data_IF_580088292830
#
_entry.id   IF_580088292830
#
_cell.length_a   1.000
_cell.length_b   1.000
_cell.length_c   1.000
_cell.angle_alpha   90.00
_cell.angle_beta   90.00
_cell.angle_gamma   90.00
#
_symmetry.space_group_name_H-M   'P 1'
#
loop_
_entity.id
_entity.type
_entity.pdbx_description
1 polymer ?
#
# COMPACT_ATOMS: atom_id res chain seq x y z
N UNK A 1 -10.67 -36.78 -10.17
CA UNK A 1 -10.20 -35.97 -9.62
C UNK A 1 -9.92 -34.80 -10.50
N UNK A 2 -10.30 -33.69 -10.19
CA UNK A 2 -10.75 -32.81 -10.68
C UNK A 2 -9.35 -31.88 -10.17
N UNK A 3 -8.24 -31.02 -11.35
CA UNK A 3 -7.29 -30.74 -10.89
C UNK A 3 -6.89 -29.56 -10.62
N UNK A 4 -6.91 -29.19 -9.32
CA UNK A 4 -7.16 -27.74 -8.53
C UNK A 4 -5.31 -27.00 -9.03
N UNK A 5 -5.04 -27.13 -10.33
CA UNK A 5 -3.90 -26.18 -10.71
C UNK A 5 -4.36 -24.98 -11.11
N UNK A 6 -5.13 -24.82 -11.62
CA UNK A 6 -5.27 -23.27 -12.34
C UNK A 6 -5.35 -22.36 -12.00
N UNK A 7 -6.19 -22.21 -10.10
CA UNK A 7 -7.54 -21.00 -9.87
C UNK A 7 -6.04 -19.82 -8.82
N UNK A 8 -5.09 -20.27 -8.62
CA UNK A 8 -4.52 -19.11 -7.83
C UNK A 8 -4.36 -17.97 -8.73
N UNK A 9 -3.79 -18.34 -9.85
CA UNK A 9 -3.53 -17.13 -10.65
C UNK A 9 -4.65 -15.89 -11.27
N UNK A 10 -5.84 -16.86 -11.50
CA UNK A 10 -7.03 -15.69 -11.99
C UNK A 10 -6.97 -14.59 -10.58
N UNK A 11 -7.37 -15.58 -9.37
CA UNK A 11 -7.32 -14.40 -8.31
C UNK A 11 -6.61 -13.62 -8.15
N UNK A 12 -5.28 -13.51 -8.59
CA UNK A 12 -4.55 -12.72 -8.59
C UNK A 12 -4.71 -11.41 -9.78
N UNK A 13 -5.13 -11.75 -10.99
CA UNK A 13 -5.32 -10.86 -12.01
C UNK A 13 -6.47 -10.04 -11.40
N UNK A 14 -7.61 -11.27 -10.85
CA UNK A 14 -8.83 -10.21 -10.42
C UNK A 14 -8.66 -9.38 -9.56
N UNK A 15 -8.04 -9.74 -8.80
CA UNK A 15 -7.33 -8.68 -7.69
C UNK A 15 -6.71 -7.38 -7.77
N UNK A 16 -6.08 -7.19 -8.82
CA UNK A 16 -4.89 -6.51 -9.54
C UNK A 16 -5.97 -5.49 -10.38
N UNK A 17 -7.35 -6.41 -11.39
CA UNK A 17 -8.35 -5.90 -12.14
C UNK A 17 -8.94 -4.74 -11.34
N UNK A 18 -9.49 -5.25 -9.50
CA UNK A 18 -10.21 -4.41 -8.91
C UNK A 18 -9.70 -3.09 -8.22
N UNK A 19 -8.23 -3.34 -8.16
CA UNK A 19 -7.53 -2.42 -7.62
C UNK A 19 -7.35 -1.50 -8.53
N UNK A 20 -6.82 -1.32 -10.07
CA UNK A 20 -6.62 -0.66 -11.39
C UNK A 20 -8.08 -0.11 -11.03
N UNK A 21 -8.92 -0.85 -11.57
CA UNK A 21 -10.29 0.31 -11.95
C UNK A 21 -10.27 1.25 -10.73
N UNK A 22 -10.20 1.15 -9.87
CA UNK A 22 -10.79 2.02 -8.07
C UNK A 22 -9.65 3.07 -8.42
N UNK A 23 -8.24 2.81 -9.18
CA UNK A 23 -7.46 3.62 -9.45
C UNK A 23 -8.00 4.93 -10.42
N UNK A 24 -8.30 3.91 -11.69
CA UNK A 24 -8.34 5.14 -12.74
C UNK A 24 -9.95 5.57 -12.72
N UNK A 25 -10.55 4.89 -12.30
CA UNK A 25 -12.20 5.93 -11.42
C UNK A 25 -11.53 7.27 -10.77
N UNK A 26 -10.52 6.73 -10.03
CA UNK A 26 -9.60 8.42 -9.07
C UNK A 26 -9.05 9.36 -9.60
N UNK A 27 -8.57 8.80 -11.11
CA UNK A 27 -6.92 9.33 -11.62
C UNK A 27 -6.00 9.36 -10.82
N UNK A 28 -6.38 7.81 -10.48
CA UNK A 28 -4.98 8.11 -8.89
C UNK A 28 -3.94 6.65 -9.67
N UNK A 29 -2.59 7.24 -9.14
CA UNK A 29 -1.56 6.21 -9.69
C UNK A 29 -0.40 5.05 -8.19
N UNK A 30 -0.37 4.04 -8.77
CA UNK A 30 0.09 3.14 -7.77
C UNK A 30 1.49 2.85 -8.06
N UNK A 31 2.47 2.49 -7.01
CA UNK A 31 3.54 2.36 -7.48
C UNK A 31 4.06 1.00 -6.20
N UNK A 32 4.89 0.41 -6.73
CA UNK A 32 5.10 -1.22 -5.48
C UNK A 32 6.74 -1.14 -5.53
N UNK A 33 7.17 -1.63 -3.97
CA UNK A 33 8.34 -1.85 -3.60
C UNK A 33 8.41 -3.66 -3.19
N UNK A 34 9.07 -4.02 -3.65
CA UNK A 34 9.12 -6.03 -3.96
C UNK A 34 10.71 -5.80 -3.07
N UNK A 35 10.58 -6.98 -2.00
CA UNK A 35 11.47 -7.62 -1.91
C UNK A 35 11.37 -9.12 -2.19
N UNK A 36 10.90 -9.71 -1.31
CA UNK A 36 11.09 -11.39 -1.41
C UNK A 36 9.93 -12.14 -2.36
N UNK A 37 8.79 -11.50 -3.07
CA UNK A 37 8.65 -11.59 -4.23
C UNK A 37 8.94 -11.66 -5.69
N UNK A 38 10.04 -10.15 -5.81
CA UNK A 38 11.03 -10.75 -7.20
C UNK A 38 10.14 -9.90 -7.95
N UNK A 39 9.38 -8.99 -7.92
CA UNK A 39 8.36 -8.82 -9.40
C UNK A 39 7.12 -8.75 -9.63
N UNK A 40 6.41 -10.13 -8.46
CA UNK A 40 5.93 -11.02 -8.70
C UNK A 40 4.34 -9.69 -8.82
N UNK A 41 4.67 -8.52 -7.89
CA UNK A 41 3.17 -8.21 -7.48
C UNK A 41 3.12 -6.97 -8.84
N UNK A 42 4.45 -6.51 -9.24
CA UNK A 42 4.47 -5.48 -10.30
C UNK A 42 4.15 -6.26 -11.66
N UNK A 43 4.41 -7.79 -12.03
CA UNK A 43 4.04 -8.28 -13.20
C UNK A 43 2.57 -8.32 -13.43
N UNK A 44 1.87 -8.83 -12.06
CA UNK A 44 0.68 -8.62 -11.66
C UNK A 44 -0.45 -7.43 -12.13
N UNK A 45 0.37 -7.06 -11.44
CA UNK A 45 -0.62 -5.28 -12.34
C UNK A 45 -0.32 -5.04 -13.54
N UNK A 46 0.71 -4.97 -14.23
CA UNK A 46 1.31 -4.75 -15.91
C UNK A 46 0.56 -6.08 -16.26
N UNK A 47 0.55 -6.88 -15.99
CA UNK A 47 -0.12 -7.96 -16.42
C UNK A 47 -2.14 -7.65 -17.46
N UNK A 48 -2.42 -6.42 -16.22
CA UNK A 48 -3.66 -5.54 -16.80
C UNK A 48 -3.59 -5.29 -18.27
N UNK A 49 -4.25 -4.79 -19.06
CA UNK A 49 -4.43 -4.32 -20.30
C UNK A 49 -4.44 -2.76 -20.30
N UNK A 50 -3.36 -2.00 -20.14
CA UNK A 50 -3.79 -0.35 -19.84
C UNK A 50 -3.50 -0.02 -18.86
N UNK A 51 -2.55 -0.40 -17.83
CA UNK A 51 -1.90 -0.65 -16.41
C UNK A 51 -1.13 0.76 -16.37
N UNK A 52 -0.69 1.06 -17.61
CA UNK A 52 0.23 2.47 -17.79
C UNK A 52 -0.12 3.42 -17.38
N UNK A 53 -1.60 3.64 -17.37
CA UNK A 53 -2.95 4.68 -16.78
C UNK A 53 -2.67 4.85 -15.57
N UNK A 54 -2.10 4.07 -14.56
CA UNK A 54 -1.95 4.30 -13.12
C UNK A 54 -1.04 3.49 -13.07
N UNK A 55 -0.11 3.24 -13.36
CA UNK A 55 1.23 2.39 -12.83
C UNK A 55 2.28 2.74 -13.53
N UNK A 56 3.37 3.15 -12.97
CA UNK A 56 4.26 4.22 -13.67
C UNK A 56 5.65 3.58 -13.11
N UNK A 57 5.75 3.06 -12.06
CA UNK A 57 7.24 2.42 -11.87
C UNK A 57 6.67 1.74 -10.24
N UNK A 58 8.24 0.61 -10.57
CA UNK A 58 8.48 0.03 -9.34
C UNK A 58 9.88 -0.23 -8.77
N UNK A 59 9.92 -0.72 -7.67
CA UNK A 59 11.32 -1.21 -7.05
C UNK A 59 11.39 -2.50 -6.59
N UNK A 60 12.40 -3.63 -7.25
CA UNK A 60 13.20 -4.82 -6.20
C UNK A 60 14.32 -4.54 -5.86
N UNK A 61 14.28 -4.50 -4.36
CA UNK A 61 14.91 -3.71 -3.22
C UNK A 61 15.19 -5.27 -2.67
N UNK A 62 16.10 -6.48 -2.75
CA UNK A 62 16.23 -7.64 -2.35
C UNK A 62 16.98 -7.05 -1.04
N UNK A 63 18.35 -6.37 -1.48
CA UNK A 63 19.25 -6.31 -0.31
C UNK A 63 18.76 -5.21 0.57
N UNK A 64 19.41 -5.25 2.26
CA UNK A 64 19.48 -4.32 2.75
C UNK A 64 19.92 -2.26 2.43
N UNK A 65 21.08 -2.70 1.66
CA UNK A 65 21.74 -1.73 0.83
C UNK A 65 20.54 -1.22 0.09
N UNK A 66 20.03 -1.72 -0.87
CA UNK A 66 19.22 -1.59 -2.06
C UNK A 66 17.90 -0.33 -1.70
N UNK A 67 17.33 -1.49 0.03
CA UNK A 67 16.31 -0.62 0.42
C UNK A 67 16.69 0.84 0.80
N UNK A 68 17.72 0.77 1.18
CA UNK A 68 18.43 2.24 1.84
C UNK A 68 18.55 3.40 0.81
N UNK A 69 19.58 2.76 -0.23
CA UNK A 69 19.57 3.70 -1.92
C UNK A 69 18.28 4.21 -2.41
N UNK A 70 17.58 3.17 -2.98
CA UNK A 70 16.31 2.83 -3.59
C UNK A 70 15.46 3.81 -2.99
N UNK A 71 14.90 3.34 -1.96
CA UNK A 71 13.94 3.81 -1.00
C UNK A 71 13.91 4.66 0.26
N UNK A 72 15.28 4.91 0.45
CA UNK A 72 15.35 5.83 1.66
C UNK A 72 15.13 4.93 3.12
N UNK A 73 15.40 3.78 2.83
CA UNK A 73 14.07 2.88 4.47
C UNK A 73 15.93 3.32 5.35
N UNK A 74 15.82 3.41 6.87
CA UNK A 74 16.45 4.00 7.38
C UNK A 74 17.74 3.13 7.91
N UNK A 75 19.15 2.89 8.01
CA UNK A 75 19.51 1.76 8.35
C UNK A 75 19.61 1.75 9.79
N UNK A 76 18.86 2.44 10.73
CA UNK A 76 19.06 2.00 12.08
C UNK A 76 17.61 1.00 12.34
N UNK A 77 16.92 1.41 11.28
CA UNK A 77 15.27 0.61 11.60
C UNK A 77 15.64 -0.73 10.89
N UNK A 78 16.64 -1.04 10.23
CA UNK A 78 17.26 -2.01 9.34
C UNK A 78 17.85 -3.01 10.75
N UNK A 79 18.69 -2.31 10.99
CA UNK A 79 19.64 -2.97 12.54
C UNK A 79 18.58 -3.34 13.53
N UNK A 80 17.60 -2.41 14.03
CA UNK A 80 16.77 -2.92 15.56
C UNK A 80 15.67 -3.95 14.87
N UNK A 81 15.01 -3.75 13.96
CA UNK A 81 13.91 -4.47 13.37
C UNK A 81 14.42 -5.76 12.49
N UNK A 82 15.01 -5.77 12.00
CA UNK A 82 15.43 -6.29 10.50
C UNK A 82 14.58 -5.55 9.38
N UNK A 83 15.03 -6.56 8.08
CA UNK A 83 14.31 -6.36 7.05
C UNK A 83 13.00 -6.41 6.83
N UNK A 84 12.50 -7.93 7.47
CA UNK A 84 11.39 -8.51 7.45
C UNK A 84 10.60 -7.51 8.81
N UNK A 85 10.15 -6.74 8.37
CA UNK A 85 9.65 -6.13 9.78
C UNK A 85 7.82 -4.92 9.55
N UNK A 86 7.50 -4.28 10.43
CA UNK A 86 6.09 -3.69 9.87
C UNK A 86 6.75 -2.00 9.55
N UNK A 87 8.04 -1.18 10.25
CA UNK A 87 8.95 -0.34 10.02
C UNK A 87 8.70 -0.16 8.72
N UNK A 88 10.41 -1.86 8.52
CA UNK A 88 10.89 -1.53 7.50
C UNK A 88 9.81 -1.81 5.82
N UNK A 89 9.00 -2.34 6.27
CA UNK A 89 7.75 -2.42 5.29
C UNK A 89 7.02 -0.97 5.06
N UNK A 90 6.78 -0.09 5.79
CA UNK A 90 5.97 1.16 6.02
C UNK A 90 6.97 1.67 5.30
N UNK A 91 8.66 2.32 5.38
CA UNK A 91 9.51 3.30 5.09
C UNK A 91 9.96 2.71 3.77
N UNK A 92 9.80 1.02 3.16
CA UNK A 92 9.63 0.92 1.34
C UNK A 92 8.30 1.85 1.08
N UNK A 93 7.41 1.42 1.59
CA UNK A 93 6.08 2.18 0.77
C UNK A 93 6.04 3.84 0.80
N UNK A 94 6.38 4.13 1.85
CA UNK A 94 7.35 5.34 1.92
C UNK A 94 7.95 5.83 0.62
N UNK A 95 9.25 5.53 0.80
CA UNK A 95 10.17 5.94 -0.21
C UNK A 95 9.92 5.77 -1.77
N UNK A 96 8.81 4.34 -1.60
CA UNK A 96 8.08 4.37 -3.14
C UNK A 96 7.14 5.31 -3.81
N UNK A 97 6.53 5.72 -2.24
CA UNK A 97 5.36 6.61 -2.82
C UNK A 97 6.03 7.81 -3.35
N UNK A 98 6.94 8.35 -2.61
CA UNK A 98 7.73 9.82 -2.59
C UNK A 98 8.54 9.86 -3.89
N UNK A 99 8.96 9.16 -4.34
CA UNK A 99 10.28 8.78 -5.22
C UNK A 99 9.32 8.34 -6.84
N UNK A 100 8.28 8.00 -7.05
CA UNK A 100 6.88 7.93 -7.69
C UNK A 100 6.10 9.03 -7.93
N UNK A 101 5.99 9.71 -7.24
CA UNK A 101 4.51 10.73 -6.71
C UNK A 101 3.46 10.01 -7.03
N UNK A 102 3.26 8.73 -6.73
CA UNK A 102 2.27 8.38 -6.91
C UNK A 102 0.90 8.50 -5.33
N UNK A 103 -0.19 8.29 -5.94
CA UNK A 103 -1.11 8.38 -4.89
C UNK A 103 -1.15 7.48 -3.78
N UNK A 104 -1.14 5.99 -4.25
CA UNK A 104 -0.48 4.72 -3.24
C UNK A 104 0.69 4.12 -3.65
N UNK A 105 1.52 3.63 -2.61
CA UNK A 105 2.44 2.70 -2.92
C UNK A 105 2.28 1.59 -2.00
N UNK A 106 2.56 0.14 -2.50
CA UNK A 106 2.40 -0.97 -2.05
C UNK A 106 3.88 -1.26 -1.98
N UNK A 107 4.39 -2.09 -0.62
CA UNK A 107 5.67 -2.56 -0.39
C UNK A 107 5.46 -4.55 0.18
N UNK A 108 6.52 -5.42 -0.26
CA UNK A 108 6.29 -6.32 0.08
C UNK A 108 7.78 -6.50 0.96
N UNK A 109 7.88 -7.26 2.08
CA UNK A 109 9.50 -7.55 2.54
C UNK A 109 8.77 -9.06 3.64
N UNK A 110 9.29 -10.08 3.29
CA UNK A 110 9.19 -11.78 3.81
C UNK A 110 10.25 -12.41 3.44
N UNK A 111 9.82 -13.48 4.62
CA UNK A 111 10.45 -14.74 4.23
C UNK A 111 9.94 -15.83 3.89
N UNK A 112 10.32 -15.86 2.19
CA UNK A 112 9.63 -16.65 1.18
C UNK A 112 9.92 -18.34 1.60
N UNK A 113 10.93 -18.57 2.27
CA UNK A 113 11.37 -20.21 2.44
C UNK A 113 12.55 -20.32 1.16
N UNK A 114 13.06 -21.40 1.45
CA UNK A 114 12.41 -23.00 2.37
C UNK A 114 12.98 -22.41 3.70
N UNK A 115 13.98 -21.65 3.83
CA UNK A 115 14.73 -21.55 5.05
C UNK A 115 14.75 -20.13 5.27
N UNK A 116 14.52 -19.97 6.92
CA UNK A 116 14.77 -18.68 7.50
C UNK A 116 15.54 -17.94 7.33
N UNK A 117 15.43 -16.25 7.57
CA UNK A 117 16.83 -15.80 6.95
C UNK A 117 17.56 -15.38 8.56
N UNK A 118 18.03 -16.54 9.57
CA UNK A 118 18.55 -16.47 10.66
C UNK A 118 18.13 -15.81 12.02
N UNK A 119 16.49 -15.28 11.59
CA UNK A 119 16.12 -14.18 12.31
C UNK A 119 15.23 -15.33 13.31
N UNK A 120 14.58 -15.08 13.90
CA UNK A 120 13.86 -15.36 15.05
C UNK A 120 12.57 -15.49 14.68
N UNK A 121 12.48 -15.07 13.21
CA UNK A 121 11.05 -15.40 12.51
C UNK A 121 10.71 -16.25 11.54
N UNK A 122 9.38 -16.76 11.20
CA UNK A 122 8.68 -18.04 10.63
C UNK A 122 8.92 -17.58 8.99
N UNK A 123 9.64 -18.91 8.50
CA UNK A 123 8.94 -19.57 7.14
C UNK A 123 7.45 -19.08 6.41
N UNK A 124 7.34 -17.79 5.57
CA UNK A 124 5.95 -17.55 5.30
C UNK A 124 5.38 -15.77 5.94
N UNK A 125 6.40 -16.09 6.92
CA UNK A 125 5.62 -14.55 7.30
C UNK A 125 6.05 -13.36 6.69
N UNK A 126 5.35 -12.53 6.55
CA UNK A 126 5.23 -11.37 5.79
C UNK A 126 4.90 -9.95 6.07
N UNK A 127 5.37 -8.67 5.91
CA UNK A 127 5.03 -7.35 6.36
C UNK A 127 4.72 -7.09 4.82
N UNK A 128 3.51 -6.29 4.40
CA UNK A 128 2.70 -5.15 3.66
C UNK A 128 2.83 -4.07 4.00
N UNK A 129 3.82 -3.17 3.29
CA UNK A 129 3.46 -1.86 3.96
C UNK A 129 2.51 -0.66 2.43
N UNK A 130 1.88 -0.18 3.43
CA UNK A 130 1.19 1.00 2.53
C UNK A 130 1.19 2.43 2.80
N UNK A 131 1.98 2.73 2.02
CA UNK A 131 1.80 4.40 1.84
C UNK A 131 0.86 4.87 0.67
N UNK A 132 -0.34 6.38 1.17
CA UNK A 132 -0.78 7.31 0.50
C UNK A 132 -0.95 8.78 1.16
N UNK A 133 -1.52 9.58 0.72
CA UNK A 133 -1.80 10.64 1.02
C UNK A 133 -2.60 10.85 2.53
N UNK A 134 -3.47 9.44 2.31
CA UNK A 134 -4.88 9.62 3.28
C UNK A 134 -4.08 8.47 4.59
N UNK A 135 -3.24 7.63 4.16
CA UNK A 135 -3.12 6.11 5.15
C UNK A 135 -1.56 6.00 4.81
N UNK A 136 -0.96 5.78 6.35
CA UNK A 136 0.39 5.17 6.33
C UNK A 136 0.07 3.91 6.98
N UNK A 137 0.79 3.11 6.90
CA UNK A 137 0.47 1.38 7.89
C UNK A 137 0.74 -0.22 7.28
N UNK A 138 1.19 -0.57 8.11
CA UNK A 138 1.57 -2.05 7.56
C UNK A 138 1.18 -3.13 7.96
N UNK A 139 0.66 -4.20 7.63
CA UNK A 139 -0.27 -5.60 7.96
C UNK A 139 0.89 -6.65 8.03
N UNK A 140 0.82 -7.86 8.79
CA UNK A 140 1.34 -8.38 8.24
C UNK A 140 0.64 -9.79 8.73
N UNK A 141 1.23 -11.11 8.39
CA UNK A 141 0.39 -12.43 8.14
C UNK A 141 1.68 -13.63 8.16
N UNK A 142 1.23 -14.35 8.56
CA UNK A 142 2.36 -16.19 8.01
C UNK A 142 1.45 -16.90 7.51
N UNK A 143 2.21 -17.55 6.83
CA UNK A 143 1.51 -18.55 5.68
C UNK A 143 2.35 -19.90 6.00
N UNK A 144 1.71 -20.69 5.39
CA UNK A 144 2.25 -22.15 6.09
C UNK A 144 2.21 -22.51 3.95
N UNK A 145 2.82 -22.09 3.32
CA UNK A 145 3.02 -22.68 2.08
C UNK A 145 4.74 -22.61 1.44
N UNK A 146 5.05 -23.71 0.39
CA UNK A 146 5.97 -23.35 -0.30
C UNK A 146 6.34 -21.73 -0.22
N UNK A 147 7.46 -21.54 -0.91
CA UNK A 147 8.47 -20.83 -2.09
C UNK A 147 7.37 -20.14 -2.71
N UNK A 148 7.01 -20.93 -3.64
CA UNK A 148 6.30 -20.24 -4.77
C UNK A 148 4.45 -20.01 -4.30
N UNK A 149 4.10 -20.84 -3.51
CA UNK A 149 2.86 -20.52 -2.43
C UNK A 149 3.04 -19.37 -1.85
N UNK A 150 4.07 -19.58 -1.04
CA UNK A 150 4.29 -17.74 -0.14
C UNK A 150 4.17 -16.57 -0.97
N UNK A 151 4.77 -16.59 -2.01
CA UNK A 151 4.80 -15.51 -3.24
C UNK A 151 3.76 -14.73 -3.39
N UNK A 152 2.92 -15.91 -4.02
CA UNK A 152 1.12 -15.79 -4.21
C UNK A 152 1.12 -15.10 -3.35
N UNK A 153 0.75 -16.10 -2.24
CA UNK A 153 -0.28 -15.32 -0.80
C UNK A 153 0.29 -14.52 -0.49
N UNK A 154 1.63 -13.37 -0.75
CA UNK A 154 2.06 -12.33 -0.23
C UNK A 154 1.55 -11.43 -1.24
N UNK A 155 1.50 -11.63 -2.45
CA UNK A 155 0.70 -10.41 -3.67
C UNK A 155 -0.46 -10.81 -3.19
N UNK A 156 -1.36 -11.27 -3.38
CA UNK A 156 -3.05 -11.75 -2.70
C UNK A 156 -3.30 -10.85 -1.58
N UNK A 157 -2.44 -10.68 -0.44
CA UNK A 157 -2.27 -10.03 0.61
C UNK A 157 -2.06 -8.78 0.57
N UNK A 158 -1.19 -8.73 -0.31
CA UNK A 158 -0.77 -7.11 -0.66
C UNK A 158 -1.82 -6.31 -1.47
N UNK A 159 -2.61 -7.08 -2.46
CA UNK A 159 -3.43 -6.36 -3.43
C UNK A 159 -4.97 -6.40 -2.48
N UNK A 160 -5.21 -7.28 -1.70
CA UNK A 160 -6.41 -6.95 -0.88
C UNK A 160 -6.51 -5.89 0.16
N UNK A 161 -5.02 -5.82 0.48
CA UNK A 161 -4.74 -4.66 1.78
C UNK A 161 -4.69 -3.51 1.54
N UNK A 162 -4.12 -3.21 0.17
CA UNK A 162 -4.50 -1.91 -1.07
C UNK A 162 -5.77 -1.80 -1.25
N UNK A 163 -6.33 -2.77 -1.69
CA UNK A 163 -8.11 -2.29 -1.92
C UNK A 163 -8.79 -2.20 -0.51
N UNK A 164 -8.43 -2.62 0.39
CA UNK A 164 -9.68 -2.16 1.55
C UNK A 164 -8.79 -1.22 2.27
N UNK A 165 -7.36 -0.47 2.26
CA UNK A 165 -7.15 0.77 2.49
C UNK A 165 -7.74 1.58 1.67
N UNK A 166 -7.90 1.69 0.49
CA UNK A 166 -8.36 2.62 -0.77
C UNK A 166 -9.85 2.95 -0.72
N UNK A 167 -10.73 1.26 -0.34
CA UNK A 167 -12.25 1.94 -0.16
C UNK A 167 -12.60 2.58 1.53
N UNK A 168 -11.85 2.30 2.20
CA UNK A 168 -12.10 2.68 3.39
C UNK A 168 -11.52 4.43 3.47
N UNK A 169 -10.53 4.86 3.25
CA UNK A 169 -9.39 5.94 2.90
C UNK A 169 -10.34 7.11 2.28
N UNK A 170 -10.31 6.56 0.59
CA UNK A 170 -10.58 7.12 -0.85
C UNK A 170 -12.25 7.55 -0.70
N UNK A 171 -13.14 6.63 -0.38
CA UNK A 171 -14.36 6.97 -0.16
C UNK A 171 -14.94 7.41 0.14
N UNK A 172 -14.36 7.46 1.48
CA UNK A 172 -15.16 7.98 2.68
C UNK A 172 -14.92 9.96 2.30
N UNK A 173 -13.99 9.89 2.20
CA UNK A 173 -13.28 11.60 2.19
C UNK A 173 -14.15 12.01 0.66
N UNK A 174 -14.56 10.96 -0.21
CA UNK A 174 -15.35 11.51 -1.77
C UNK A 174 -17.06 12.32 -0.77
N UNK A 175 -17.34 11.48 -0.37
CA UNK A 175 -18.46 11.25 -0.03
C UNK A 175 -18.78 12.38 0.88
N UNK A 176 -17.58 13.14 1.89
CA UNK A 176 -17.98 13.52 3.18
C UNK A 176 -17.56 15.27 2.21
N UNK A 177 -16.75 14.91 1.32
CA UNK A 177 -16.57 16.70 0.37
C UNK A 177 -17.90 16.75 -0.65
N UNK A 178 -18.15 15.48 -1.02
CA UNK A 178 -19.63 16.21 -1.82
C UNK A 178 -20.85 16.56 -0.79
N UNK A 179 -21.12 16.00 0.36
CA UNK A 179 -21.80 16.26 1.11
C UNK A 179 -21.48 17.75 1.88
N UNK A 180 -20.00 18.03 1.74
CA UNK A 180 -19.98 19.70 2.65
C UNK A 180 -19.84 20.98 1.22
N UNK A 181 -19.68 20.12 -0.34
CA UNK A 181 -19.81 21.02 -1.30
C UNK A 181 -21.55 21.35 -1.38
N UNK A 182 -22.26 20.46 -1.27
CA UNK A 182 -23.73 20.54 -1.29
C UNK A 182 -24.59 21.10 0.02
N UNK A 183 -24.11 21.36 1.58
CA UNK A 183 -24.06 22.26 2.57
C UNK A 183 -23.68 23.72 2.37
N UNK A 184 -22.55 23.67 1.92
CA UNK A 184 -21.79 25.07 1.50
C UNK A 184 -22.62 25.77 0.12
N UNK A 185 -23.53 25.27 -0.77
CA UNK A 185 -24.47 25.51 -1.29
C UNK A 185 -25.29 26.47 -1.01
N UNK A 186 -25.57 26.35 0.34
CA UNK A 186 -27.30 26.98 1.10
C UNK A 186 -26.95 28.29 1.90
N UNK A 187 -25.58 28.80 1.56
CA UNK A 187 -25.79 30.36 1.84
C UNK A 187 -24.36 31.52 0.71
N UNK A 188 -25.24 30.99 -0.45
CA UNK A 188 -24.35 32.13 -1.19
C UNK A 188 -25.80 33.00 -1.24
N UNK A 189 -26.35 34.09 -0.63
CA UNK A 189 -27.05 35.16 -0.74
C UNK A 189 -26.39 36.12 -1.74
N UNK A 190 -26.64 36.58 -2.78
CA UNK A 190 -26.77 38.02 -3.80
C UNK A 190 -25.41 37.34 -4.84
N UNK A 191 -25.26 37.08 -5.99
CA UNK A 191 -25.07 37.86 -7.12
C UNK A 191 -25.85 36.87 -8.18
N UNK A 192 -26.49 38.47 -8.36
CA UNK A 192 -27.03 38.29 -9.78
C UNK A 192 -26.52 38.44 -10.97
N UNK A 193 -26.28 37.89 -12.10
CA UNK A 193 -26.77 38.04 -13.53
C UNK A 193 -26.19 36.39 -14.32
N UNK A 194 -27.64 36.40 -15.09
CA UNK A 194 -27.33 35.01 -15.96
C UNK A 194 -26.57 34.72 -17.36
N UNK A 195 -26.63 33.77 -17.66
CA UNK A 195 -26.33 32.94 -19.02
C UNK A 195 -26.40 31.22 -19.37
N UNK A 196 -27.75 31.41 -19.30
CA UNK A 196 -27.97 30.22 -20.34
C UNK A 196 -26.94 28.51 -21.12
N UNK A 197 -27.62 27.78 -21.03
CA UNK A 197 -27.18 26.53 -22.25
C UNK A 197 -25.69 25.72 -21.92
N UNK A 198 -26.74 24.40 -21.44
CA UNK A 198 -27.26 23.74 -22.36
C UNK A 198 -27.92 22.50 -21.45
N UNK A 199 -29.25 22.03 -21.80
CA UNK A 199 -29.91 20.71 -21.18
C UNK A 199 -29.73 20.27 -22.26
N UNK A 200 -29.11 18.83 -22.26
CA UNK A 200 -29.51 18.27 -23.10
C UNK A 200 -28.29 16.88 -23.03
N UNK A 201 -28.97 15.27 -22.82
CA UNK A 201 -28.06 14.46 -22.87
C UNK A 201 -27.66 14.08 -21.57
N UNK A 202 -27.75 12.85 -20.29
CA UNK A 202 -28.49 11.71 -20.58
C UNK A 202 -29.16 10.92 -19.03
N UNK A 203 -30.98 10.94 -19.64
CA UNK A 203 -31.48 10.39 -18.91
C UNK A 203 -31.10 8.52 -18.94
N UNK A 204 -31.37 7.93 -17.98
CA UNK A 204 -31.48 6.29 -18.61
C UNK A 204 -30.06 5.52 -17.72
N UNK A 205 -30.35 5.29 -16.49
CA UNK A 205 -30.13 3.94 -16.12
C UNK A 205 -30.15 4.43 -14.15
N UNK A 206 -31.15 4.11 -13.54
CA UNK A 206 -31.76 4.12 -11.99
C UNK A 206 -31.92 2.26 -12.43
N UNK A 207 -31.17 1.74 -11.65
CA UNK A 207 -32.02 0.42 -11.10
C UNK A 207 -31.85 0.04 -9.79
N UNK A 208 -32.59 0.09 -9.12
CA UNK A 208 -32.87 -0.16 -7.66
C UNK A 208 -32.32 -1.42 -6.99
N UNK A 209 -31.85 -1.98 -6.25
CA UNK A 209 -31.46 -3.06 -5.21
C UNK A 209 -31.91 -2.54 -3.29
N UNK A 210 -32.70 -2.32 -2.91
CA UNK A 210 -32.80 -2.93 -1.85
C UNK A 210 -32.59 -3.88 -1.15
N UNK A 211 -32.12 -3.89 0.09
CA UNK A 211 -32.33 -5.50 0.90
C UNK A 211 -31.93 -6.34 1.09
N UNK A 212 -30.71 -7.21 2.14
CA UNK A 212 -31.09 -7.35 3.29
C UNK A 212 -29.60 -8.63 3.37
N UNK A 213 -28.90 -8.01 3.67
CA UNK A 213 -28.14 -9.17 5.31
C UNK A 213 -27.47 -8.38 5.95
N UNK A 214 -28.47 -8.54 7.70
CA UNK A 214 -27.91 -7.82 8.95
C UNK A 214 -26.79 -9.07 9.01
N UNK A 215 -26.69 -8.25 10.45
CA UNK A 215 -26.02 -8.09 11.57
C UNK A 215 -24.45 -9.45 11.78
N UNK A 216 -23.23 -9.04 12.34
CA UNK A 216 -22.57 -9.19 13.39
C UNK A 216 -21.40 -9.35 13.24
N UNK A 217 -20.12 -8.97 13.31
CA UNK A 217 -19.04 -9.25 13.54
C UNK A 217 -18.47 -8.07 15.02
N UNK A 218 -18.36 -8.78 15.98
CA UNK A 218 -18.04 -8.00 17.11
C UNK A 218 -16.56 -7.38 17.46
N UNK A 219 -16.82 -6.30 18.85
CA UNK A 219 -15.81 -5.42 19.71
C UNK A 219 -14.09 -6.11 19.23
N UNK A 220 -14.07 -5.25 18.91
CA UNK A 220 -12.01 -5.47 18.71
C UNK A 220 -11.67 -3.70 19.34
N UNK A 221 -10.95 -3.52 20.62
CA UNK A 221 -10.55 -2.21 21.11
C UNK A 221 -9.48 -1.64 19.96
N UNK A 222 -9.77 -0.88 19.90
CA UNK A 222 -9.01 0.01 19.23
C UNK A 222 -7.86 0.59 20.42
N UNK A 223 -6.70 0.98 20.18
CA UNK A 223 -5.71 1.27 20.97
C UNK A 223 -5.28 3.09 20.98
N UNK A 224 -5.70 3.74 22.04
CA UNK A 224 -5.54 5.38 21.84
C UNK A 224 -4.53 5.87 21.40
N UNK A 225 -3.80 6.88 20.90
CA UNK A 225 -2.57 7.33 20.23
C UNK A 225 -1.99 7.82 21.48
N UNK A 226 -0.60 7.56 22.39
CA UNK A 226 -0.32 8.15 23.01
C UNK A 226 0.77 9.47 22.87
N UNK A 227 0.24 10.83 22.81
CA UNK A 227 1.10 11.96 22.89
C UNK A 227 2.65 12.06 22.81
N UNK A 228 3.04 13.28 21.72
CA UNK A 228 4.48 12.48 21.44
C UNK A 228 5.44 13.58 22.32
N UNK A 229 5.97 13.30 23.35
CA UNK A 229 6.82 14.10 23.73
C UNK A 229 7.29 15.37 23.24
N UNK A 230 7.57 16.81 23.13
CA UNK A 230 8.14 17.75 22.90
C UNK A 230 9.81 18.04 23.10
N UNK A 231 11.03 18.12 22.51
CA UNK A 231 12.45 18.25 22.26
C UNK A 231 13.07 17.42 22.99
N UNK A 232 14.16 17.20 21.78
CA UNK A 232 15.12 16.10 21.97
C UNK A 232 16.23 17.10 21.80
N UNK A 233 17.16 17.34 22.67
CA UNK A 233 18.17 18.36 22.55
C UNK A 233 19.25 17.72 21.39
N UNK A 234 19.90 18.45 20.88
CA UNK A 234 20.81 17.79 19.55
C UNK A 234 22.53 18.38 20.36
N UNK A 235 23.18 17.86 21.33
CA UNK A 235 24.19 18.41 21.82
C UNK A 235 24.73 17.34 22.67
N UNK A 236 25.29 16.22 22.56
CA UNK A 236 26.08 15.49 23.40
C UNK A 236 25.91 13.97 23.02
N UNK A 237 26.71 13.74 21.46
CA UNK A 237 27.59 12.79 21.47
C UNK A 237 28.63 12.79 20.32
N UNK A 238 29.33 13.63 20.63
CA UNK A 238 30.27 13.04 19.55
C UNK A 238 31.68 11.97 19.88
N UNK A 239 31.79 11.39 20.04
CA UNK A 239 32.53 10.35 20.65
C UNK A 239 32.87 8.95 19.45
N UNK A 240 33.40 9.58 17.91
CA UNK A 240 33.71 8.85 17.13
C UNK A 240 35.20 8.92 16.12
N UNK A 241 36.11 7.83 17.30
CA UNK A 241 37.64 8.13 16.70
C UNK A 241 37.76 7.52 15.32
N UNK A 242 38.28 8.23 14.55
CA UNK A 242 38.68 8.33 13.20
C UNK A 242 39.54 6.71 12.69
N UNK A 243 39.06 5.72 12.20
CA UNK A 243 39.34 4.54 11.27
C UNK A 243 39.82 4.95 10.35
N UNK A 244 41.18 4.74 10.22
CA UNK A 244 41.62 4.83 8.72
C UNK A 244 41.93 3.41 7.88
N UNK A 245 41.13 3.61 7.19
CA UNK A 245 41.30 2.14 6.05
C UNK A 245 42.29 1.92 4.91
N UNK A 246 43.74 2.10 5.21
CA UNK A 246 45.08 1.33 4.70
C UNK A 246 45.59 0.50 5.04
N UNK A 247 45.30 -0.99 4.84
CA UNK A 247 46.51 -1.75 4.33
C UNK A 247 45.46 -3.19 4.49
N UNK A 248 45.77 -3.67 3.12
CA UNK A 248 45.80 -5.22 2.91
C UNK A 248 45.88 -5.18 1.57
N UNK A 249 47.25 -5.29 1.12
CA UNK A 249 47.53 -6.51 -0.09
C UNK A 249 47.97 -7.83 0.27
#
# INVERSE_FOLDING_TARGET
MINHGIIMGDDLITLASRLERRLLKAKATVSAAESCTGGLLTSTLTDISGSSACFNQSWITYSNESKVIELDVNPNTLAEHGAVSAEVALQMATGARKKSNSEIAISITGIAGPKSDDSRKEVGEVYIGISSTMYEGAKSKIFSGDRKQNKLNFVSLALRTAIDVWDKYHISTKNELEEMDEETTEDESTIEEPLEIVEEIIEEEQEEWEEDIGENWGEEKMLEPKEIPEEIDLEQNAGIEDVNWNEQE
#
